data_IF_521712830708
#
_entry.id   IF_521712830708
#
_cell.length_a   1.000
_cell.length_b   1.000
_cell.length_c   1.000
_cell.angle_alpha   90.00
_cell.angle_beta   90.00
_cell.angle_gamma   90.00
#
_symmetry.space_group_name_H-M   'P 1'
#
loop_
_entity.id
_entity.type
_entity.pdbx_description
1 polymer ?
#
# COMPACT_ATOMS: atom_id res chain seq x y z
N UNK A 1 -11.02 1.22 -15.56
CA UNK A 1 -10.61 -0.29 -15.16
C UNK A 1 -10.08 -1.15 -16.17
N UNK A 2 -10.28 -1.21 -17.18
CA UNK A 2 -9.72 -2.11 -18.29
C UNK A 2 -8.37 -2.39 -18.01
N UNK A 3 -7.49 -1.07 -17.91
CA UNK A 3 -6.22 -1.04 -17.82
C UNK A 3 -5.34 -1.93 -16.47
N UNK A 4 -6.17 -1.69 -15.22
CA UNK A 4 -5.51 -2.29 -13.89
C UNK A 4 -5.98 -3.60 -14.17
N UNK A 5 -7.03 -4.08 -14.76
CA UNK A 5 -7.90 -5.69 -14.62
C UNK A 5 -6.54 -6.31 -15.53
N UNK A 6 -6.25 -6.13 -16.53
CA UNK A 6 -5.10 -6.23 -17.59
C UNK A 6 -4.00 -6.46 -17.13
N UNK A 7 -3.45 -5.53 -16.32
CA UNK A 7 -2.50 -5.66 -15.17
C UNK A 7 -2.30 -6.62 -13.97
N UNK A 8 -3.25 -6.90 -13.48
CA UNK A 8 -3.20 -7.71 -12.45
C UNK A 8 -3.36 -9.25 -13.52
N UNK A 9 -4.09 -9.16 -14.65
CA UNK A 9 -4.24 -10.58 -15.76
C UNK A 9 -2.38 -10.77 -15.79
N UNK A 10 -1.68 -10.21 -16.19
CA UNK A 10 -0.33 -10.14 -16.85
C UNK A 10 0.35 -10.77 -15.38
N UNK A 11 0.42 -9.94 -14.23
CA UNK A 11 0.48 -9.94 -13.18
C UNK A 11 0.82 -11.08 -12.37
N UNK A 12 -0.59 -11.65 -12.39
CA UNK A 12 -1.36 -13.07 -11.90
C UNK A 12 -0.53 -14.09 -12.69
N UNK A 13 -0.59 -13.96 -13.37
CA UNK A 13 -0.33 -15.20 -15.01
C UNK A 13 1.34 -15.16 -14.55
N UNK A 14 2.13 -14.84 -14.46
CA UNK A 14 3.33 -13.81 -14.45
C UNK A 14 4.06 -15.26 -12.93
N UNK A 15 3.07 -15.26 -11.46
CA UNK A 15 3.58 -15.63 -10.49
C UNK A 15 3.18 -17.47 -10.49
N UNK A 16 3.16 -17.56 -11.67
CA UNK A 16 3.35 -18.87 -11.57
C UNK A 16 2.29 -20.13 -10.11
N UNK A 17 1.28 -20.27 -10.04
CA UNK A 17 0.42 -20.89 -9.33
C UNK A 17 0.70 -20.72 -7.70
N UNK A 18 0.92 -19.69 -7.09
CA UNK A 18 1.12 -19.48 -6.04
C UNK A 18 -0.28 -19.26 -5.16
N UNK A 19 -0.38 -20.13 -3.95
CA UNK A 19 -1.67 -19.73 -3.38
C UNK A 19 -1.74 -18.72 -2.91
N UNK A 20 -2.96 -17.65 -2.74
CA UNK A 20 -3.38 -16.58 -2.04
C UNK A 20 -3.96 -17.34 -1.18
N UNK A 21 -2.79 -17.65 0.20
CA UNK A 21 -3.40 -18.17 1.45
C UNK A 21 -3.54 -16.89 2.31
N UNK A 22 -4.17 -15.82 2.52
CA UNK A 22 -4.53 -14.88 3.05
C UNK A 22 -5.70 -14.76 4.03
N UNK A 23 -6.50 -14.76 3.84
CA UNK A 23 -8.15 -15.00 4.01
C UNK A 23 -7.83 -15.63 5.40
N UNK A 24 -8.30 -14.73 6.23
CA UNK A 24 -8.96 -14.88 7.72
C UNK A 24 -7.29 -15.16 8.38
N UNK A 25 -6.03 -14.62 7.72
CA UNK A 25 -4.81 -14.19 8.21
C UNK A 25 -5.18 -13.05 9.75
N UNK A 26 -4.89 -12.95 10.90
CA UNK A 26 -4.77 -12.53 12.00
C UNK A 26 -3.79 -10.60 11.04
N UNK A 27 -4.06 -9.42 11.29
CA UNK A 27 -3.34 -8.67 11.14
C UNK A 27 -1.86 -8.52 11.03
N UNK A 28 -1.97 -8.78 12.81
CA UNK A 28 -0.63 -8.85 13.53
C UNK A 28 0.55 -9.61 13.07
N UNK A 29 -0.32 -11.04 12.70
CA UNK A 29 0.62 -11.96 12.23
C UNK A 29 1.38 -11.79 11.08
N UNK A 30 0.59 -11.01 9.77
CA UNK A 30 1.47 -10.55 8.83
C UNK A 30 2.59 -9.55 9.30
N UNK A 31 2.57 -8.84 10.11
CA UNK A 31 3.75 -7.81 11.30
C UNK A 31 4.81 -8.58 11.46
N UNK A 32 4.14 -9.70 12.28
CA UNK A 32 5.52 -10.58 13.27
C UNK A 32 6.12 -11.01 12.28
N UNK A 33 5.55 -11.97 11.17
CA UNK A 33 6.63 -12.60 10.21
C UNK A 33 7.60 -11.48 9.92
N UNK A 34 7.14 -10.03 8.80
CA UNK A 34 7.59 -9.46 8.35
C UNK A 34 9.03 -8.45 9.55
N UNK A 35 9.01 -8.67 10.46
CA UNK A 35 9.45 -8.36 12.15
C UNK A 35 10.80 -9.60 12.00
N UNK A 36 10.03 -10.51 12.02
CA UNK A 36 10.94 -11.86 11.85
C UNK A 36 12.22 -12.23 11.53
N UNK A 37 11.88 -11.27 9.83
CA UNK A 37 13.15 -11.50 9.04
C UNK A 37 14.10 -10.13 9.09
N UNK A 38 13.97 -10.06 10.83
CA UNK A 38 14.67 -8.87 10.69
C UNK A 38 14.76 -7.42 10.56
N UNK A 39 13.59 -7.36 10.13
CA UNK A 39 13.17 -5.89 9.66
C UNK A 39 13.08 -4.87 10.77
N UNK A 40 12.95 -3.72 11.12
CA UNK A 40 13.17 -2.77 11.90
C UNK A 40 11.71 -2.37 12.18
N UNK A 41 10.52 -2.51 11.13
CA UNK A 41 9.54 -2.16 11.11
C UNK A 41 8.63 -2.71 9.80
N UNK A 42 7.40 -2.84 9.87
CA UNK A 42 6.31 -2.50 8.07
C UNK A 42 6.27 -1.36 7.65
N UNK A 43 7.43 -1.48 6.34
CA UNK A 43 7.41 -0.22 5.91
C UNK A 43 7.17 -1.05 4.20
N UNK A 44 7.28 0.28 3.14
CA UNK A 44 6.55 -0.37 1.68
C UNK A 44 7.36 -1.40 1.02
N UNK A 45 8.87 -1.30 0.97
CA UNK A 45 9.35 -2.54 0.37
C UNK A 45 8.90 -4.13 0.93
N UNK A 46 9.36 -3.72 2.73
CA UNK A 46 8.97 -5.63 3.07
C UNK A 46 7.72 -5.42 3.18
N UNK A 47 6.55 -4.96 3.07
CA UNK A 47 4.78 -5.21 2.82
C UNK A 47 4.94 -5.58 1.48
N UNK A 48 5.31 -4.89 0.42
CA UNK A 48 5.26 -5.17 -0.74
C UNK A 48 5.99 -6.85 -1.34
N UNK A 49 6.82 -7.06 -0.51
CA UNK A 49 7.56 -8.00 -0.86
C UNK A 49 6.91 -9.64 -0.21
N UNK A 50 6.48 -9.49 1.15
CA UNK A 50 5.38 -10.02 1.75
C UNK A 50 4.61 -10.63 0.51
N UNK A 51 3.68 -9.30 0.53
CA UNK A 51 2.09 -9.81 -0.38
C UNK A 51 3.18 -10.41 -1.43
N UNK A 52 4.05 -9.93 -2.28
CA UNK A 52 4.52 -10.69 -3.69
C UNK A 52 4.85 -12.51 -3.23
N UNK A 53 5.10 -12.77 -1.95
CA UNK A 53 5.68 -14.00 -1.76
C UNK A 53 4.35 -14.73 -0.96
N UNK A 54 3.42 -14.11 -0.97
CA UNK A 54 1.86 -14.95 -0.53
C UNK A 54 1.06 -14.67 -2.36
N UNK A 55 2.15 -15.02 -3.34
CA UNK A 55 0.94 -14.93 -4.79
C UNK A 55 0.01 -13.84 -4.67
N UNK A 56 0.47 -12.27 -3.96
CA UNK A 56 -0.62 -11.16 -4.26
C UNK A 56 0.60 -10.41 -4.96
N UNK A 57 0.06 -10.47 -6.04
CA UNK A 57 0.94 -9.16 -6.99
C UNK A 57 0.75 -7.56 -6.72
N UNK A 58 1.66 -6.85 -6.13
CA UNK A 58 1.50 -4.91 -6.06
C UNK A 58 2.05 -4.41 -6.74
N UNK A 59 1.17 -3.30 -7.78
CA UNK A 59 1.59 -2.94 -8.52
C UNK A 59 1.18 -1.46 -8.69
N UNK A 60 1.87 -0.84 -8.86
CA UNK A 60 2.52 0.62 -8.91
C UNK A 60 1.53 1.37 -10.44
N UNK A 61 0.61 1.35 -11.31
CA UNK A 61 -0.30 1.64 -11.84
C UNK A 61 -0.68 3.33 -12.00
N UNK A 62 0.29 3.84 -12.70
CA UNK A 62 0.45 5.17 -12.40
C UNK A 62 0.26 6.09 -14.31
N UNK A 63 -0.06 5.06 -14.94
CA UNK A 63 -0.85 5.46 -16.40
C UNK A 63 -1.53 5.17 -17.25
N UNK A 64 -2.66 6.22 -16.60
CA UNK A 64 -4.08 5.97 -17.24
C UNK A 64 -4.38 7.09 -18.16
N UNK A 65 -5.29 6.71 -18.88
CA UNK A 65 -6.11 7.84 -19.30
C UNK A 65 -6.49 9.17 -19.35
N UNK A 66 -6.53 10.56 -19.46
CA UNK A 66 -6.52 11.49 -19.03
C UNK A 66 -8.21 11.47 -18.79
N UNK A 67 -9.05 12.34 -18.41
CA UNK A 67 -9.85 12.49 -17.72
C UNK A 67 -11.05 11.17 -17.10
N UNK A 68 -10.23 10.12 -16.57
CA UNK A 68 -10.69 8.62 -15.65
C UNK A 68 -10.57 8.99 -14.70
N UNK A 69 -11.62 8.70 -13.48
CA UNK A 69 -11.66 9.04 -12.13
C UNK A 69 -10.53 7.79 -11.57
N UNK A 70 -9.61 8.03 -10.72
CA UNK A 70 -9.10 7.11 -10.40
C UNK A 70 -8.96 6.73 -9.04
N UNK A 71 -9.18 5.64 -8.40
CA UNK A 71 -9.13 5.21 -7.11
C UNK A 71 -7.91 5.42 -6.64
N UNK A 72 -7.40 5.95 -4.91
CA UNK A 72 -6.03 5.92 -4.47
C UNK A 72 -5.20 4.64 -4.67
N UNK A 73 -5.74 3.43 -4.56
CA UNK A 73 -5.55 2.15 -4.95
C UNK A 73 -6.72 1.21 -4.97
N UNK A 74 -6.70 -0.25 -4.94
CA UNK A 74 -7.91 -1.00 -5.03
C UNK A 74 -7.21 -2.32 -5.46
N UNK A 75 -7.70 -3.36 -4.65
CA UNK A 75 -7.81 -4.83 -4.72
C UNK A 75 -8.74 -5.39 -5.80
N UNK A 76 -8.44 -6.11 -6.74
CA UNK A 76 -8.45 -6.85 -7.84
C UNK A 76 -8.38 -8.49 -7.65
N UNK A 77 -9.52 -9.57 -8.38
CA UNK A 77 -9.71 -10.82 -8.22
C UNK A 77 -9.83 -10.88 -9.55
N UNK A 78 -8.82 -11.49 -10.20
CA UNK A 78 -8.87 -12.03 -11.68
C UNK A 78 -9.18 -13.43 -11.66
N UNK A 79 -9.88 -14.16 -11.90
CA UNK A 79 -9.75 -15.98 -12.03
C UNK A 79 -9.49 -16.46 -10.50
N UNK A 80 -10.04 -15.91 -9.82
CA UNK A 80 -10.38 -16.21 -8.15
C UNK A 80 -8.66 -15.66 -7.21
N UNK A 81 -7.82 -14.96 -8.45
CA UNK A 81 -6.13 -14.69 -7.75
C UNK A 81 -5.92 -13.47 -7.29
N UNK A 82 -6.16 -12.80 -6.42
CA UNK A 82 -6.29 -11.11 -6.15
C UNK A 82 -4.57 -10.50 -6.93
N UNK A 83 -4.57 -9.65 -6.67
CA UNK A 83 -3.88 -8.69 -7.10
C UNK A 83 -4.24 -7.02 -6.51
N UNK A 84 -3.23 -6.22 -6.02
CA UNK A 84 -3.43 -5.23 -5.49
C UNK A 84 -2.69 -3.61 -6.44
N UNK A 85 -3.42 -3.13 -6.80
CA UNK A 85 -3.08 -2.00 -7.68
C UNK A 85 -3.27 -0.89 -6.94
N UNK A 86 -2.08 0.00 -6.86
CA UNK A 86 -1.78 1.25 -6.18
C UNK A 86 -1.98 2.34 -7.50
N UNK A 87 -2.91 3.32 -6.78
CA UNK A 87 -2.86 4.53 -8.72
C UNK A 87 -2.24 5.33 -8.13
N UNK A 88 -2.19 5.79 -6.92
CA UNK A 88 -2.27 7.39 -5.96
C UNK A 88 -0.58 7.60 -6.21
N UNK A 89 0.03 8.76 -7.45
CA UNK A 89 1.09 9.27 -7.47
C UNK A 89 1.37 9.98 -6.46
N UNK A 90 2.41 9.72 -5.23
CA UNK A 90 2.94 10.37 -4.43
C UNK A 90 4.61 9.65 -4.14
N UNK A 91 5.68 10.78 -4.25
CA UNK A 91 6.83 10.28 -3.90
C UNK A 91 7.16 9.27 -2.61
N UNK A 92 6.16 9.83 -1.63
CA UNK A 92 6.49 9.57 0.09
C UNK A 92 5.86 8.23 -0.05
N UNK A 93 6.69 7.26 0.80
CA UNK A 93 6.19 5.80 0.50
C UNK A 93 5.21 5.52 1.97
N UNK A 94 5.28 6.81 2.82
CA UNK A 94 4.05 6.53 3.92
C UNK A 94 2.59 6.50 3.56
N UNK A 95 2.44 6.84 2.29
CA UNK A 95 1.29 7.33 1.94
C UNK A 95 0.80 6.05 1.18
N UNK A 96 1.80 5.36 0.19
CA UNK A 96 1.45 4.25 -0.67
C UNK A 96 1.86 3.04 0.59
N UNK A 97 2.12 2.63 1.18
CA UNK A 97 2.29 1.77 2.22
C UNK A 97 1.04 1.61 3.11
N UNK A 98 0.17 2.64 3.65
CA UNK A 98 -1.19 2.87 4.16
C UNK A 98 -2.38 2.32 3.45
N UNK A 99 -2.04 2.87 1.64
CA UNK A 99 -2.74 2.16 0.72
C UNK A 99 -2.87 0.75 0.58
N UNK A 100 -1.43 0.01 0.53
CA UNK A 100 -1.21 -1.42 1.05
C UNK A 100 -1.84 -2.16 1.75
N UNK A 101 -1.27 -1.54 3.02
CA UNK A 101 -2.40 -1.84 3.79
C UNK A 101 -3.41 -1.82 4.49
N UNK A 102 -4.37 -1.10 3.83
CA UNK A 102 -5.59 -0.90 3.74
C UNK A 102 -5.88 -1.70 2.46
N UNK A 103 -5.60 -1.84 1.30
CA UNK A 103 -6.07 -2.97 0.27
C UNK A 103 -5.81 -4.68 0.65
N UNK A 104 -4.55 -4.85 1.86
CA UNK A 104 -4.22 -5.97 2.50
C UNK A 104 -5.23 -5.83 3.52
N UNK A 105 -5.85 -5.33 4.38
CA UNK A 105 -6.75 -5.40 4.84
C UNK A 105 -7.84 -5.96 4.23
N UNK A 106 -8.35 -5.43 3.15
CA UNK A 106 -9.60 -6.30 2.76
C UNK A 106 -9.38 -8.02 2.11
N UNK A 107 -8.05 -7.93 1.94
CA UNK A 107 -7.75 -9.19 1.57
C UNK A 107 -8.02 -9.88 2.47
N UNK A 108 -7.30 -9.89 3.63
CA UNK A 108 -7.31 -10.78 4.85
C UNK A 108 -8.80 -10.67 5.44
N UNK A 109 -9.82 -10.07 5.15
CA UNK A 109 -11.15 -9.87 5.75
C UNK A 109 -12.09 -10.44 4.72
N UNK A 110 -11.05 -11.38 4.06
CA UNK A 110 -12.50 -11.79 2.83
C UNK A 110 -13.42 -10.81 1.71
N UNK A 111 -12.94 -9.75 1.88
CA UNK A 111 -14.21 -8.42 1.37
C UNK A 111 -13.84 -8.17 0.06
N UNK A 112 -13.26 -9.33 -0.69
CA UNK A 112 -12.76 -9.77 -1.80
C UNK A 112 -14.24 -10.40 -2.60
N UNK A 113 -15.17 -9.85 -3.44
CA UNK A 113 -16.56 -10.55 -3.67
C UNK A 113 -15.69 -11.07 -5.71
N UNK A 114 -15.96 -12.69 -5.67
CA UNK A 114 -16.17 -13.19 -7.22
C UNK A 114 -14.31 -12.57 -7.94
N UNK A 115 -14.94 -12.26 -9.46
CA UNK A 115 -13.86 -11.25 -10.25
C UNK A 115 -14.86 -9.90 -10.24
N UNK A 116 -14.94 -9.43 -9.16
CA UNK A 116 -15.02 -8.58 -8.83
C UNK A 116 -14.03 -7.49 -8.37
N UNK A 117 -14.51 -5.86 -8.65
CA UNK A 117 -13.04 -5.01 -8.67
C UNK A 117 -13.82 -4.30 -7.19
N UNK A 118 -13.30 -4.34 -5.89
CA UNK A 118 -13.66 -3.48 -4.96
C UNK A 118 -12.86 -2.08 -5.23
N UNK A 119 -13.68 -0.88 -6.02
CA UNK A 119 -13.39 -0.09 -6.11
C UNK A 119 -13.85 1.32 -4.80
N UNK A 120 -12.47 1.90 -4.68
CA UNK A 120 -13.10 2.90 -3.48
C UNK A 120 -14.12 3.75 -3.65
N UNK A 121 -15.03 3.64 -2.70
CA UNK A 121 -15.60 4.75 -2.44
C UNK A 121 -16.89 5.63 -3.67
N UNK A 122 -18.01 5.16 -3.75
CA UNK A 122 -18.91 5.58 -4.38
C UNK A 122 -19.45 4.86 -5.58
N UNK A 123 -20.64 4.23 -5.22
CA UNK A 123 -21.51 3.38 -6.51
C UNK A 123 -21.77 1.87 -5.62
N UNK A 124 -22.82 1.95 -4.93
CA UNK A 124 -23.72 0.70 -4.52
C UNK A 124 -24.83 1.43 -3.56
N UNK A 125 -25.85 0.35 -3.68
CA UNK A 125 -27.27 0.70 -2.82
C UNK A 125 -27.40 0.85 -1.58
N UNK A 126 -26.81 -0.12 -1.13
CA UNK A 126 -26.53 -0.20 0.67
C UNK A 126 -25.04 0.50 1.19
N UNK A 127 -25.23 1.86 2.07
CA UNK A 127 -24.31 2.64 2.60
C UNK A 127 -23.24 1.43 3.81
N UNK A 128 -24.25 1.25 4.42
CA UNK A 128 -24.10 0.86 5.91
C UNK A 128 -23.05 -0.55 6.13
N UNK A 129 -23.21 -1.46 5.27
CA UNK A 129 -22.03 -2.36 5.05
C UNK A 129 -20.90 -2.58 4.48
N UNK A 130 -20.79 -1.16 3.66
CA UNK A 130 -19.66 -0.79 3.02
C UNK A 130 -18.64 0.12 4.17
N UNK A 131 -19.69 0.91 4.70
CA UNK A 131 -18.53 1.48 5.96
C UNK A 131 -17.79 0.35 7.41
N UNK A 132 -18.81 -0.77 7.21
CA UNK A 132 -18.03 -1.78 8.27
C UNK A 132 -16.72 -2.51 7.86
N UNK A 133 -17.03 -2.48 6.48
CA UNK A 133 -15.74 -3.50 5.60
C UNK A 133 -15.00 -1.99 5.08
N UNK A 134 -14.98 -1.09 5.31
CA UNK A 134 -13.91 -0.23 5.45
C UNK A 134 -13.09 0.27 6.46
N UNK A 135 -13.99 0.13 7.75
CA UNK A 135 -13.67 0.33 8.98
C UNK A 135 -12.75 -0.65 9.30
N UNK A 136 -12.95 -1.99 8.79
CA UNK A 136 -12.34 -2.97 9.14
C UNK A 136 -10.84 -3.24 8.68
N UNK A 137 -11.29 -2.68 7.23
CA UNK A 137 -9.82 -2.35 6.78
C UNK A 137 -8.85 -1.59 7.10
N UNK A 138 -9.34 -0.50 7.46
CA UNK A 138 -8.74 0.72 8.53
C UNK A 138 -7.82 0.10 9.08
N UNK A 139 -8.62 -0.59 10.15
CA UNK A 139 -8.37 -1.53 11.68
C UNK A 139 -7.07 -2.71 11.53
N UNK A 140 -7.33 -3.39 10.44
CA UNK A 140 -6.21 -4.10 9.87
C UNK A 140 -5.26 -3.25 9.41
N UNK A 141 -5.17 -2.31 8.41
CA UNK A 141 -4.17 -1.55 8.36
C UNK A 141 -3.04 -1.19 9.51
N UNK A 142 -3.79 -0.82 10.31
CA UNK A 142 -3.67 0.09 11.69
C UNK A 142 -2.67 -1.03 12.44
N UNK A 143 -3.56 -2.45 12.52
CA UNK A 143 -2.58 -4.22 13.31
C UNK A 143 -1.61 -4.05 12.29
N UNK A 144 -1.75 -4.20 11.15
CA UNK A 144 -0.58 -4.57 10.30
C UNK A 144 0.69 -3.67 10.81
N UNK A 145 0.00 -2.47 10.54
CA UNK A 145 1.74 -1.26 10.77
C UNK A 145 2.12 -0.93 12.20
N UNK A 146 1.16 -1.54 12.92
CA UNK A 146 1.54 -1.01 14.42
C UNK A 146 1.76 -1.83 15.53
N UNK A 147 0.79 -3.50 15.33
CA UNK A 147 0.70 -4.57 16.24
C UNK A 147 -0.67 -3.89 17.20
N UNK A 148 -1.41 -3.27 16.22
CA UNK A 148 -2.66 -2.93 17.15
C UNK A 148 -3.51 -2.38 16.39
N UNK A 149 -4.44 -2.65 16.31
CA UNK A 149 -5.56 -1.88 15.31
C UNK A 149 -6.19 -0.69 15.76
N UNK A 150 -6.23 -0.26 17.27
CA UNK A 150 -6.08 0.79 18.00
C UNK A 150 -5.45 1.87 18.10
N UNK A 151 -4.10 1.70 17.97
CA UNK A 151 -2.48 2.58 18.18
C UNK A 151 -2.55 3.71 16.93
N UNK A 152 -3.15 4.92 18.18
CA UNK A 152 -2.73 6.08 17.68
C UNK A 152 -1.93 7.16 18.53
N UNK A 153 -0.93 7.65 17.80
CA UNK A 153 -0.09 8.51 17.84
C UNK A 153 -0.90 10.50 18.32
N UNK A 154 -0.24 10.27 19.34
CA UNK A 154 -0.48 11.67 19.56
C UNK A 154 0.10 12.42 20.63
N UNK A 155 0.37 13.72 20.87
CA UNK A 155 1.77 14.33 21.79
C UNK A 155 0.70 15.71 22.37
N UNK A 156 0.96 15.67 23.93
CA UNK A 156 0.72 16.73 24.92
C UNK A 156 0.50 18.32 24.30
N UNK A 157 2.00 18.64 23.67
CA UNK A 157 2.42 19.65 23.19
C UNK A 157 2.62 19.69 21.42
N UNK A 158 1.95 20.54 20.63
CA UNK A 158 2.21 20.48 19.05
C UNK A 158 3.38 20.78 19.03
N UNK A 159 4.09 20.06 18.19
CA UNK A 159 5.59 20.37 17.46
C UNK A 159 5.42 22.01 16.83
N UNK A 160 6.80 22.28 17.73
CA UNK A 160 6.93 23.65 16.73
C UNK A 160 6.88 23.89 15.34
N UNK A 161 7.56 22.60 14.75
CA UNK A 161 7.92 22.56 13.38
C UNK A 161 8.30 21.43 12.89
N UNK A 162 8.33 21.16 11.35
CA UNK A 162 8.54 19.63 10.84
C UNK A 162 9.44 19.23 11.18
N UNK A 163 10.80 19.76 11.60
CA UNK A 163 12.19 18.93 11.88
C UNK A 163 11.93 18.60 13.65
N UNK A 164 11.20 18.93 13.91
CA UNK A 164 10.68 18.56 15.62
C UNK A 164 9.50 17.41 15.78
N UNK A 165 8.50 17.45 14.73
CA UNK A 165 7.95 15.96 14.56
C UNK A 165 8.41 15.38 13.82
N UNK A 166 9.46 15.09 12.74
CA UNK A 166 10.06 14.58 12.62
C UNK A 166 11.36 13.48 13.39
N UNK A 167 12.02 14.09 14.02
CA UNK A 167 12.76 13.78 15.45
C UNK A 167 11.77 12.69 16.00
N UNK A 168 11.01 13.11 16.55
CA UNK A 168 9.65 12.88 17.76
C UNK A 168 9.36 11.49 16.79
N UNK A 169 8.73 11.19 16.14
CA UNK A 169 8.63 10.23 15.26
C UNK A 169 9.51 9.09 14.59
N UNK A 170 10.65 9.28 14.12
CA UNK A 170 11.89 8.74 14.34
C UNK A 170 12.17 8.06 15.56
N UNK A 171 12.23 8.70 16.60
CA UNK A 171 12.55 7.72 17.85
C UNK A 171 11.20 6.89 18.12
N UNK A 172 10.24 7.15 18.23
CA UNK A 172 9.02 6.43 18.45
C UNK A 172 8.81 5.67 17.66
N UNK A 173 8.92 5.85 16.54
CA UNK A 173 9.43 4.28 15.31
C UNK A 173 10.30 3.29 15.51
N UNK A 174 11.84 3.92 16.31
CA UNK A 174 12.95 2.83 17.02
C UNK A 174 12.19 2.24 17.70
N UNK A 175 11.69 2.75 18.95
CA UNK A 175 11.27 2.31 20.20
C UNK A 175 9.82 0.98 19.80
N UNK A 176 9.13 1.27 18.96
CA UNK A 176 7.67 0.91 18.96
C UNK A 176 7.60 -0.37 17.49
N UNK A 177 9.24 -0.51 17.02
CA UNK A 177 9.07 -0.99 15.76
C UNK A 177 8.06 -0.48 14.75
N UNK A 178 7.69 0.68 14.10
CA UNK A 178 6.87 0.82 13.48
C UNK A 178 7.63 2.07 12.68
N UNK A 179 7.00 2.35 11.17
CA UNK A 179 7.60 2.70 10.27
C UNK A 179 7.45 4.75 10.62
N UNK A 180 8.71 5.11 10.65
CA UNK A 180 8.56 6.75 11.38
C UNK A 180 7.73 7.52 10.44
N UNK A 181 7.37 7.34 9.35
CA UNK A 181 6.72 7.94 8.24
C UNK A 181 4.87 7.57 8.58
N UNK A 182 4.77 6.27 8.94
CA UNK A 182 3.46 6.44 9.28
C UNK A 182 2.71 6.65 10.49
N UNK A 183 3.94 6.66 11.83
CA UNK A 183 3.63 7.40 12.70
C UNK A 183 3.31 8.81 12.35
N UNK A 184 4.26 10.10 11.12
CA UNK A 184 3.86 11.21 10.77
C UNK A 184 2.14 11.07 10.64
N UNK A 185 1.97 10.01 9.61
CA UNK A 185 0.65 10.44 9.10
C UNK A 185 -0.31 10.08 10.32
N UNK A 186 -0.21 9.07 11.12
CA UNK A 186 -1.15 8.56 12.04
C UNK A 186 -1.50 9.53 12.73
N UNK A 187 -0.48 10.53 13.39
CA UNK A 187 -0.18 11.59 14.31
C UNK A 187 -1.30 12.90 13.63
N UNK A 188 -1.05 13.22 12.18
CA UNK A 188 -1.75 14.57 11.93
C UNK A 188 -3.10 13.68 11.79
N UNK A 189 -3.63 12.33 11.42
CA UNK A 189 -4.93 12.05 10.96
C UNK A 189 -5.99 12.51 12.15
N UNK A 190 -6.57 13.06 11.27
CA UNK A 190 -8.28 13.73 12.02
C UNK A 190 -7.71 15.35 12.64
N UNK A 191 -6.37 15.41 12.51
CA UNK A 191 -6.43 16.87 12.65
C UNK A 191 -6.48 17.99 12.37
N UNK A 192 -7.51 19.33 12.12
CA UNK A 192 -7.62 20.37 11.63
C UNK A 192 -6.84 21.14 11.94
N UNK A 193 -6.90 22.10 10.70
CA UNK A 193 -6.12 23.27 10.28
C UNK A 193 -4.54 22.70 9.45
N UNK A 194 -3.59 23.53 9.67
CA UNK A 194 -2.20 23.30 8.90
C UNK A 194 -1.52 21.97 9.21
N UNK A 195 -2.07 21.27 9.96
CA UNK A 195 -1.24 20.19 10.36
C UNK A 195 -1.15 18.96 9.70
N UNK A 196 -1.72 18.95 8.05
CA UNK A 196 -1.40 18.27 6.77
C UNK A 196 -0.36 18.65 6.19
N UNK A 197 0.10 20.05 6.10
CA UNK A 197 0.95 20.75 5.82
C UNK A 197 2.39 20.42 6.64
N UNK A 198 2.00 20.17 7.88
CA UNK A 198 3.31 20.39 8.76
C UNK A 198 3.44 18.91 8.60
N UNK A 199 2.94 17.35 8.59
CA UNK A 199 2.95 16.52 8.31
C UNK A 199 3.76 15.78 6.76
N UNK A 200 3.51 16.82 5.97
CA UNK A 200 4.44 16.46 4.74
C UNK A 200 5.11 16.79 4.53
N UNK A 201 5.98 18.34 5.04
CA UNK A 201 6.95 18.77 5.60
C UNK A 201 7.70 17.59 6.23
N UNK A 202 7.31 17.07 7.85
CA UNK A 202 7.70 16.42 8.46
C UNK A 202 8.30 14.67 7.56
N UNK A 203 7.54 14.16 6.49
CA UNK A 203 8.27 13.59 5.59
C UNK A 203 9.45 13.68 4.71
N UNK A 204 9.05 15.03 4.64
CA UNK A 204 10.37 15.71 3.50
C UNK A 204 11.36 15.64 4.47
N UNK A 205 11.27 16.21 5.92
CA UNK A 205 12.83 15.67 6.51
C UNK A 205 12.90 14.23 6.66
N UNK A 206 12.25 13.53 6.77
CA UNK A 206 12.44 11.92 6.90
C UNK A 206 13.05 11.41 5.55
N UNK A 207 12.32 11.56 4.83
CA UNK A 207 12.50 11.08 3.36
C UNK A 207 12.71 12.06 1.99
N UNK A 208 13.85 12.87 2.21
CA UNK A 208 13.80 14.06 1.29
C UNK A 208 14.16 13.56 0.05
N UNK A 209 14.93 12.05 -0.44
CA UNK A 209 14.95 11.58 -1.90
C UNK A 209 13.87 10.26 -1.66
N UNK A 210 12.97 10.39 -1.04
CA UNK A 210 12.08 9.56 -1.14
C UNK A 210 11.22 9.36 -2.68
N UNK A 211 11.08 7.93 -3.11
CA UNK A 211 10.84 7.64 -4.62
C UNK A 211 10.13 5.90 -4.35
N UNK A 212 8.77 6.19 -3.89
CA UNK A 212 8.32 5.11 -3.68
C UNK A 212 7.65 4.53 -4.94
N UNK A 213 7.53 5.06 -6.09
CA UNK A 213 7.37 4.45 -7.86
C UNK A 213 8.51 3.50 -7.62
N UNK A 214 9.89 4.33 -7.60
CA UNK A 214 10.90 3.08 -7.34
C UNK A 214 11.55 1.93 -6.12
N UNK A 215 10.76 1.90 -5.34
CA UNK A 215 10.48 0.92 -4.45
C UNK A 215 9.53 -0.12 -4.93
N UNK A 216 8.81 0.44 -5.15
CA UNK A 216 6.92 -0.87 -5.90
C UNK A 216 7.91 -1.16 -6.94
N UNK A 217 8.55 -0.49 -8.33
CA UNK A 217 9.14 -1.35 -9.52
C UNK A 217 10.12 -2.08 -9.23
N UNK A 218 10.90 -2.18 -8.23
CA UNK A 218 12.09 -3.02 -8.14
C UNK A 218 11.46 -3.85 -7.37
N UNK A 219 10.05 -4.14 -6.45
CA UNK A 219 9.53 -5.31 -6.06
C UNK A 219 9.46 -6.23 -7.15
N UNK A 220 8.12 -5.20 -7.89
CA UNK A 220 8.08 -5.93 -9.54
C UNK A 220 9.01 -6.47 -10.30
N UNK A 221 10.35 -6.07 -10.32
CA UNK A 221 11.31 -6.65 -10.94
C UNK A 221 11.63 -7.55 -10.77
N UNK A 222 11.56 -7.82 -9.28
CA UNK A 222 12.10 -9.06 -8.31
C UNK A 222 11.40 -10.08 -8.64
N UNK A 223 9.95 -10.24 -8.98
CA UNK A 223 9.21 -10.81 -8.35
C UNK A 223 8.45 -11.42 -9.81
N UNK A 224 8.70 -10.58 -10.91
CA UNK A 224 8.11 -11.00 -12.26
C UNK A 224 9.32 -11.54 -13.25
N UNK A 225 9.32 -13.02 -13.91
CA UNK A 225 10.26 -13.28 -14.69
C UNK A 225 9.72 -12.74 -16.33
N UNK A 226 10.20 -11.55 -16.78
CA UNK A 226 9.76 -10.63 -17.82
C UNK A 226 10.33 -11.53 -19.06
N UNK A 227 11.28 -12.38 -18.84
CA UNK A 227 11.56 -13.18 -20.06
C UNK A 227 10.18 -14.48 -20.70
N UNK A 228 9.98 -14.95 -19.19
CA UNK A 228 8.56 -15.66 -19.53
C UNK A 228 7.18 -15.56 -20.23
N UNK A 229 7.06 -13.80 -20.38
CA UNK A 229 6.01 -12.86 -20.37
C UNK A 229 6.36 -13.00 -22.29
N UNK A 230 5.32 -13.07 -23.02
CA UNK A 230 5.49 -12.84 -24.34
C UNK A 230 6.00 -11.16 -24.25
N UNK A 231 6.79 -11.07 -25.67
CA UNK A 231 7.25 -9.21 -25.69
C UNK A 231 6.49 -8.10 -25.57
N UNK A 232 5.28 -8.13 -26.04
CA UNK A 232 4.17 -7.44 -25.97
C UNK A 232 3.68 -7.19 -24.87
N UNK A 233 3.70 -8.61 -23.80
CA UNK A 233 3.09 -8.17 -22.76
C UNK A 233 4.05 -7.53 -21.75
N UNK A 234 5.26 -8.07 -21.87
CA UNK A 234 6.34 -7.38 -21.10
C UNK A 234 6.40 -6.08 -21.16
N UNK A 235 6.35 -5.51 -22.12
CA UNK A 235 6.53 -4.21 -22.61
C UNK A 235 5.15 -3.42 -21.51
N UNK A 236 3.77 -3.73 -22.74
CA UNK A 236 2.51 -3.62 -21.74
C UNK A 236 2.47 -2.71 -20.51
N UNK A 237 3.21 -4.03 -19.53
CA UNK A 237 3.23 -3.78 -18.29
C UNK A 237 4.47 -2.92 -17.83
N UNK A 238 5.46 -2.92 -18.30
CA UNK A 238 6.62 -2.00 -17.61
C UNK A 238 5.70 -0.21 -18.26
N UNK A 239 5.33 -0.21 -19.17
CA UNK A 239 4.53 0.96 -19.63
C UNK A 239 3.55 1.50 -18.73
N UNK A 240 2.90 0.64 -18.36
CA UNK A 240 1.87 1.10 -17.54
C UNK A 240 2.25 1.19 -16.22
N UNK A 241 3.29 0.47 -15.46
CA UNK A 241 3.60 0.62 -13.85
C UNK A 241 4.71 1.75 -13.70
N UNK A 242 5.30 2.44 -15.29
CA UNK A 242 5.74 3.75 -14.99
C UNK A 242 7.28 3.24 -14.87
N UNK A 243 7.42 2.17 -14.91
CA UNK A 243 9.32 1.77 -15.34
C UNK A 243 9.70 2.20 -16.58
N UNK A 244 9.21 2.47 -17.63
CA UNK A 244 9.81 2.69 -18.93
C UNK A 244 10.16 4.21 -19.10
N UNK A 245 9.73 5.13 -18.06
CA UNK A 245 10.44 6.54 -17.58
C UNK A 245 12.05 6.25 -17.32
N UNK A 246 12.90 6.04 -18.12
CA UNK A 246 14.04 6.30 -17.99
C UNK A 246 14.30 8.20 -16.76
N UNK A 247 15.13 7.70 -15.57
CA UNK A 247 15.19 8.69 -15.17
C UNK A 247 15.27 10.42 -15.74
N UNK A 248 14.92 10.95 -15.96
CA UNK A 248 15.33 12.21 -16.15
C UNK A 248 15.82 13.26 -15.12
#
# INVERSE_FOLDING_TARGET
>A
MGICKRAAELATAAIGGLPSELVGIEPEQIRNEILADGNSWVDLENLTEYCWSRGVPVLHVTNFPSGIHKPDAMLISVHGRPAIIICKKNKQPAWLLFFLAHELGHLIAGHVSGDSLIVDSKITDDVDEKDDEETIADKNAIAILTGSETRSYRTNRTPPNASHLAKICQRKGINDSVYPGHIVLNYVHGLSGSFHALGAAALLVLYPNANAQKVLNRCLARNIDFDELPEDHAEYLMRIVGANERSS
#
